data_IF_522832830923
#
_entry.id   IF_522832830923
#
_cell.length_a   1.000
_cell.length_b   1.000
_cell.length_c   1.000
_cell.angle_alpha   90.00
_cell.angle_beta   90.00
_cell.angle_gamma   90.00
#
_symmetry.space_group_name_H-M   'P 1'
#
loop_
_entity.id
_entity.type
_entity.pdbx_description
1 polymer ?
#
# COMPACT_ATOMS: atom_id res chain seq x y z
N UNK A 1 -2.73 0.89 -1.06
CA UNK A 1 -2.10 -0.44 -0.36
C UNK A 1 -2.10 -0.08 0.79
N UNK A 2 -2.50 -0.96 1.89
CA UNK A 2 -1.99 -1.10 3.45
C UNK A 2 -0.59 -1.33 3.67
N UNK A 3 0.09 -0.47 4.36
CA UNK A 3 1.62 -0.67 4.89
C UNK A 3 1.64 -0.54 6.36
N UNK A 4 2.88 -0.58 6.59
CA UNK A 4 3.31 -0.28 8.09
C UNK A 4 5.13 -0.29 7.92
N UNK A 5 5.56 1.01 8.34
CA UNK A 5 7.07 1.56 8.54
C UNK A 5 7.78 0.52 9.47
N UNK A 6 7.25 -0.50 10.14
CA UNK A 6 7.90 -1.55 10.37
C UNK A 6 7.47 -2.63 10.05
N UNK A 7 7.05 -2.95 9.20
CA UNK A 7 7.33 -4.01 8.16
C UNK A 7 7.92 -4.26 7.48
N UNK A 8 9.12 -5.01 7.33
CA UNK A 8 10.02 -5.14 6.68
C UNK A 8 9.56 -5.58 5.15
N UNK A 9 9.03 -6.34 4.73
CA UNK A 9 8.12 -6.44 3.53
C UNK A 9 7.67 -5.50 2.80
N UNK A 10 7.17 -4.63 3.56
CA UNK A 10 6.29 -3.07 3.37
C UNK A 10 7.61 -2.56 2.92
N UNK A 11 8.59 -2.20 3.69
CA UNK A 11 9.92 -1.05 2.92
C UNK A 11 10.72 -1.73 1.97
N UNK A 12 10.89 -2.95 2.12
CA UNK A 12 11.93 -3.48 0.96
C UNK A 12 11.64 -3.79 0.20
N UNK A 13 9.94 -4.49 -0.48
CA UNK A 13 9.60 -5.05 -1.34
C UNK A 13 8.68 -4.23 -2.05
N UNK A 14 7.01 -4.18 -0.99
CA UNK A 14 6.44 -3.64 -1.34
C UNK A 14 6.14 -1.94 -1.78
N UNK A 15 7.18 -1.31 -1.01
CA UNK A 15 6.85 0.05 -1.77
C UNK A 15 7.54 0.21 -2.55
N UNK A 16 9.29 -0.36 -2.75
CA UNK A 16 9.43 -0.64 -4.12
C UNK A 16 8.49 -0.92 -5.51
N UNK A 17 7.92 -1.51 -4.86
CA UNK A 17 6.93 -2.11 -6.03
C UNK A 17 5.97 -1.08 -6.46
N UNK A 18 5.39 -0.78 -5.17
CA UNK A 18 4.02 0.33 -5.23
C UNK A 18 4.40 1.49 -6.10
N UNK A 19 6.31 2.05 -6.06
CA UNK A 19 6.08 3.10 -6.81
C UNK A 19 6.96 2.82 -8.25
N UNK A 20 6.98 1.42 -8.54
CA UNK A 20 7.05 1.49 -9.94
C UNK A 20 5.77 1.03 -10.62
N UNK A 21 5.06 0.48 -9.71
CA UNK A 21 3.53 0.69 -10.40
C UNK A 21 3.06 1.96 -10.88
N UNK A 22 3.31 3.03 -9.82
CA UNK A 22 2.95 4.44 -9.79
C UNK A 22 3.67 5.43 -11.20
N UNK A 23 4.85 4.53 -11.72
CA UNK A 23 5.40 5.55 -12.46
C UNK A 23 4.96 4.93 -14.21
N UNK A 24 4.38 3.36 -13.95
CA UNK A 24 4.35 2.46 -15.36
C UNK A 24 2.95 3.14 -15.45
N UNK A 25 2.37 3.00 -14.46
CA UNK A 25 0.75 2.97 -14.88
C UNK A 25 -0.09 4.67 -13.96
N UNK A 26 0.66 5.31 -13.98
CA UNK A 26 0.48 6.49 -13.17
C UNK A 26 -0.50 7.49 -13.60
N UNK A 27 -0.66 6.97 -15.00
CA UNK A 27 -1.82 8.05 -16.14
C UNK A 27 -2.97 7.51 -15.84
N UNK A 28 -2.93 5.95 -15.94
CA UNK A 28 -4.44 5.30 -16.16
C UNK A 28 -4.63 4.55 -14.78
N UNK A 29 -3.92 4.85 -13.15
CA UNK A 29 -4.36 4.05 -12.27
C UNK A 29 -3.77 5.11 -11.24
N UNK A 30 -5.17 5.10 -10.27
CA UNK A 30 -4.87 6.03 -8.77
C UNK A 30 -4.32 5.12 -7.63
N UNK A 31 -2.91 5.53 -7.47
CA UNK A 31 -2.38 5.06 -6.24
C UNK A 31 -2.48 5.89 -5.01
N UNK A 32 -2.85 5.13 -4.07
CA UNK A 32 -3.06 5.54 -2.87
C UNK A 32 -2.11 4.79 -1.45
N UNK A 33 -1.84 4.64 -0.41
CA UNK A 33 -1.26 4.37 0.47
C UNK A 33 -2.34 4.56 1.81
N UNK A 34 -2.15 3.47 2.82
CA UNK A 34 -3.13 3.50 4.07
C UNK A 34 -1.89 3.14 4.71
N UNK A 35 -0.92 3.41 6.12
CA UNK A 35 -0.45 3.21 7.43
C UNK A 35 -1.52 2.90 8.19
N UNK A 36 -1.46 1.59 8.43
CA UNK A 36 -2.35 0.79 9.66
C UNK A 36 -1.36 -0.06 10.03
N UNK A 37 -2.20 0.38 11.60
CA UNK A 37 -1.82 -0.14 12.96
C UNK A 37 -2.03 -1.66 12.90
N UNK A 38 -3.11 -2.30 11.77
CA UNK A 38 -3.27 -3.49 11.93
C UNK A 38 -2.39 -4.41 11.78
N UNK A 39 -2.22 -5.48 12.61
CA UNK A 39 -1.20 -6.65 12.69
C UNK A 39 -0.07 -5.99 13.59
N UNK A 40 -0.03 -4.86 14.26
CA UNK A 40 1.15 -3.74 14.34
C UNK A 40 0.67 -3.27 16.07
N UNK A 41 1.67 -2.16 16.42
CA UNK A 41 1.18 -1.11 17.34
C UNK A 41 0.15 -0.04 17.08
N UNK A 42 -0.77 0.18 17.90
CA UNK A 42 -1.49 1.76 17.54
C UNK A 42 -0.59 2.60 17.56
N UNK A 43 -0.72 3.69 16.80
CA UNK A 43 0.36 4.80 16.60
C UNK A 43 -0.62 6.28 17.00
N UNK A 44 -0.20 7.09 17.26
CA UNK A 44 -0.47 8.49 17.10
C UNK A 44 -0.22 9.43 15.70
N UNK A 45 -1.19 10.34 15.86
CA UNK A 45 -0.87 11.13 14.65
C UNK A 45 0.26 12.00 14.43
N UNK A 46 0.56 12.49 15.73
CA UNK A 46 1.61 13.34 15.95
C UNK A 46 3.02 12.56 15.67
N UNK A 47 2.88 11.38 16.25
CA UNK A 47 4.20 10.67 16.29
C UNK A 47 4.51 10.15 14.80
N UNK A 48 3.78 9.90 14.27
CA UNK A 48 3.64 9.02 13.17
C UNK A 48 4.04 10.11 11.65
N UNK A 49 3.34 11.33 11.72
CA UNK A 49 3.34 12.10 10.64
C UNK A 49 4.75 12.71 10.19
N UNK A 50 5.68 13.16 11.05
CA UNK A 50 6.58 13.87 10.74
C UNK A 50 7.62 12.43 10.28
N UNK A 51 7.55 11.28 10.69
CA UNK A 51 8.16 10.25 10.32
C UNK A 51 7.54 9.63 8.66
N UNK A 52 6.50 9.81 8.56
CA UNK A 52 6.17 9.43 7.44
C UNK A 52 6.38 10.34 6.13
N UNK A 53 6.17 11.60 6.39
CA UNK A 53 6.95 12.63 5.53
C UNK A 53 7.92 12.63 4.94
N UNK A 54 9.46 12.44 6.27
CA UNK A 54 10.28 12.18 5.94
C UNK A 54 10.54 10.66 5.01
N UNK A 55 10.08 9.60 5.33
CA UNK A 55 10.18 8.12 4.62
C UNK A 55 9.51 8.69 3.25
N UNK A 56 8.54 9.18 2.76
CA UNK A 56 7.77 9.45 1.69
C UNK A 56 8.98 10.53 0.94
N UNK A 57 9.64 11.33 1.72
CA UNK A 57 9.99 12.83 0.57
C UNK A 57 11.68 12.11 0.41
N UNK A 58 12.09 12.13 1.50
CA UNK A 58 13.73 11.69 1.78
C UNK A 58 13.95 10.43 1.10
N UNK A 59 13.76 9.11 1.67
CA UNK A 59 13.89 7.61 1.50
C UNK A 59 12.89 7.22 -0.13
N UNK A 60 11.60 7.13 0.16
CA UNK A 60 10.57 6.79 -0.85
C UNK A 60 10.53 7.26 -1.94
N UNK A 61 10.53 8.31 -1.77
CA UNK A 61 10.52 9.59 -2.94
C UNK A 61 8.96 9.53 -3.72
N UNK A 62 8.02 9.53 -2.64
CA UNK A 62 6.79 9.24 -2.87
C UNK A 62 6.08 10.29 -2.68
N UNK A 63 5.08 10.97 -3.65
CA UNK A 63 4.30 12.04 -3.99
C UNK A 63 2.45 11.86 -4.11
N UNK A 64 2.59 9.76 -4.02
CA UNK A 64 1.08 9.51 -3.65
C UNK A 64 0.62 10.08 -1.99
N UNK A 65 -0.84 9.88 -2.06
CA UNK A 65 -1.43 10.56 -1.30
C UNK A 65 -1.55 8.92 0.04
N UNK A 66 -1.30 9.29 1.31
CA UNK A 66 -1.06 8.11 2.41
C UNK A 66 -1.85 8.99 3.22
N UNK A 67 -2.85 7.90 3.38
CA UNK A 67 -4.02 8.04 4.75
C UNK A 67 -3.18 7.44 5.81
N UNK A 68 -3.87 7.28 6.92
CA UNK A 68 -3.48 6.85 8.06
C UNK A 68 -5.25 6.56 9.27
N UNK A 69 -4.23 5.12 9.41
CA UNK A 69 -5.34 4.19 9.98
C UNK A 69 -4.74 3.68 11.14
N UNK A 70 -4.80 4.28 12.31
CA UNK A 70 -4.16 4.48 13.56
C UNK A 70 -4.75 3.19 14.53
N UNK A 71 -5.54 3.22 14.65
CA UNK A 71 -5.79 1.50 15.17
C UNK A 71 -5.95 0.41 14.46
N UNK A 72 -5.89 0.36 13.43
CA UNK A 72 -6.44 -1.11 12.16
C UNK A 72 -7.69 -1.71 11.81
N UNK A 73 -8.50 -0.71 12.47
CA UNK A 73 -10.22 -0.40 11.99
C UNK A 73 -10.14 -0.22 10.80
N UNK A 74 -9.96 0.51 9.64
CA UNK A 74 -10.35 0.42 8.88
C UNK A 74 -9.35 -0.82 7.88
N UNK A 75 -8.41 -1.34 8.03
CA UNK A 75 -8.14 -2.28 7.77
C UNK A 75 -9.22 -3.70 7.69
N UNK A 76 -9.51 -3.45 9.03
CA UNK A 76 -10.11 -4.73 9.86
C UNK A 76 -11.39 -4.30 8.83
N UNK A 77 -12.51 -3.35 8.95
CA UNK A 77 -13.17 -3.73 7.89
C UNK A 77 -13.15 -4.13 6.14
N UNK A 78 -12.30 -3.97 6.36
CA UNK A 78 -11.77 -4.36 4.19
C UNK A 78 -11.14 -6.15 4.54
N UNK A 79 -11.28 -6.59 5.81
CA UNK A 79 -11.11 -7.77 5.74
C UNK A 79 -9.31 -7.97 5.15
N UNK A 80 -8.56 -7.36 5.61
CA UNK A 80 -7.13 -7.36 5.65
C UNK A 80 -6.28 -7.96 6.38
N UNK A 81 -5.90 -9.05 5.83
CA UNK A 81 -5.01 -10.18 6.53
C UNK A 81 -3.42 -9.86 6.99
N UNK A 82 -3.05 -9.19 7.30
CA UNK A 82 -1.67 -8.09 7.25
C UNK A 82 -0.97 -7.10 6.16
N UNK A 83 -0.07 -6.97 6.56
CA UNK A 83 0.82 -5.79 5.68
C UNK A 83 2.30 -6.71 5.32
N UNK A 84 1.80 -6.48 3.56
CA UNK A 84 1.71 -5.43 2.44
C UNK A 84 0.24 -5.91 2.27
N UNK A 85 -0.41 -5.53 1.70
CA UNK A 85 -1.87 -5.70 1.23
C UNK A 85 -2.40 -5.12 0.61
N UNK A 86 -2.26 -5.19 -0.67
CA UNK A 86 -3.36 -4.83 -2.10
C UNK A 86 -4.43 -4.90 -2.17
N UNK A 87 -5.08 -3.85 -2.31
CA UNK A 87 -6.88 -3.59 -2.51
C UNK A 87 -6.76 -2.81 -4.09
N UNK A 88 -7.44 -3.73 -5.00
CA UNK A 88 -7.29 -3.06 -6.56
C UNK A 88 -8.76 -2.92 -7.26
N UNK A 89 -9.40 -1.37 -7.42
CA UNK A 89 -11.19 -1.52 -7.37
C UNK A 89 -10.87 -1.35 -9.29
N UNK A 90 -11.74 -1.48 -9.88
CA UNK A 90 -12.05 -0.79 -10.73
C UNK A 90 -13.88 -0.46 -11.22
N UNK A 91 -14.28 0.48 -11.38
CA UNK A 91 -15.55 1.41 -11.63
C UNK A 91 -16.22 1.50 -10.11
N UNK A 92 -15.41 1.57 -9.24
CA UNK A 92 -15.96 1.63 -7.74
C UNK A 92 -16.06 0.26 -6.83
N UNK A 93 -15.95 -1.08 -7.77
CA UNK A 93 -15.75 -2.40 -7.69
C UNK A 93 -14.64 -2.81 -7.06
N UNK A 94 -13.85 -3.16 -5.91
CA UNK A 94 -13.06 -4.53 -5.35
C UNK A 94 -12.87 -5.63 -5.96
N UNK A 95 -11.61 -5.44 -7.24
CA UNK A 95 -11.33 -6.40 -8.00
C UNK A 95 -10.32 -7.82 -7.33
N UNK A 96 -9.40 -6.96 -6.75
CA UNK A 96 -8.39 -8.03 -6.26
C UNK A 96 -8.20 -8.16 -5.04
N UNK A 97 -7.85 -8.66 -3.92
CA UNK A 97 -7.40 -8.35 -2.60
C UNK A 97 -6.51 -9.53 -2.37
N UNK A 98 -5.03 -8.75 -2.38
CA UNK A 98 -3.93 -9.37 -2.15
C UNK A 98 -2.98 -9.31 -1.10
N UNK A 99 -2.39 -10.75 -0.75
CA UNK A 99 -1.70 -10.47 0.94
C UNK A 99 -0.16 -9.99 0.13
N UNK A 100 0.36 -9.78 0.83
CA UNK A 100 1.99 -10.24 0.81
C UNK A 100 2.42 -9.55 -0.40
N UNK A 101 4.17 -9.33 -0.88
CA UNK A 101 5.26 -8.75 -1.28
C UNK A 101 6.16 -9.88 -1.87
N UNK A 102 5.43 -11.11 -2.02
CA UNK A 102 6.07 -12.16 -2.29
C UNK A 102 5.69 -12.37 -3.58
N UNK A 103 6.80 -13.28 -4.62
CA UNK A 103 7.02 -13.26 -6.29
C UNK A 103 5.40 -13.64 -6.58
N UNK A 104 4.40 -14.40 -5.63
CA UNK A 104 3.33 -15.03 -5.74
C UNK A 104 1.88 -13.67 -5.95
N UNK A 105 2.62 -12.79 -4.91
CA UNK A 105 1.83 -11.80 -4.69
C UNK A 105 1.92 -10.63 -5.79
N UNK A 106 3.00 -10.30 -6.36
CA UNK A 106 3.68 -9.49 -7.31
C UNK A 106 3.61 -10.17 -8.63
N UNK A 107 3.47 -11.83 -9.34
CA UNK A 107 2.86 -11.82 -10.24
C UNK A 107 1.02 -11.61 -10.38
N UNK A 108 0.33 -12.11 -9.44
CA UNK A 108 -0.57 -11.93 -9.72
C UNK A 108 -1.29 -10.63 -10.04
N UNK A 109 -0.74 -9.26 -8.92
CA UNK A 109 -0.85 -7.99 -9.08
C UNK A 109 -0.47 -7.37 -10.68
N UNK A 110 0.54 -7.99 -11.18
CA UNK A 110 1.21 -7.54 -12.50
C UNK A 110 0.06 -7.96 -14.27
N UNK A 111 0.22 -9.53 -13.74
CA UNK A 111 -1.26 -10.12 -14.34
C UNK A 111 -2.45 -9.15 -14.72
N UNK A 112 -2.99 -8.84 -13.16
CA UNK A 112 -4.14 -8.19 -13.56
C UNK A 112 -4.15 -6.83 -14.07
N UNK A 113 -3.04 -6.09 -14.12
CA UNK A 113 -2.91 -4.68 -14.19
C UNK A 113 -2.69 -4.58 -16.13
N UNK A 114 -1.67 -5.83 -15.90
CA UNK A 114 -1.60 -5.99 -17.50
C UNK A 114 -2.99 -6.37 -18.24
N UNK A 115 -4.27 -7.20 -17.59
CA UNK A 115 -4.93 -7.52 -18.15
C UNK A 115 -6.22 -6.38 -18.51
N UNK A 116 -6.11 -5.30 -17.23
CA UNK A 116 -6.74 -4.23 -17.26
C UNK A 116 -6.55 -3.10 -18.24
N UNK A 117 -5.50 -2.95 -18.12
CA UNK A 117 -4.43 -1.51 -18.56
C UNK A 117 -3.83 -1.33 -19.98
N UNK A 118 -3.61 -2.67 -20.51
CA UNK A 118 -3.12 -3.29 -21.81
C UNK A 118 -4.50 -4.34 -22.44
#
# INVERSE_FOLDING_TARGET
MFFNLECPGCVARAIPLFKRYSKDYGDELELALIHTAFGHKPYSRDDVIPTLKHFAKSFAKLENPIALDLTGKIAESWEILGTPHWLLFHEGELLKSIFGSQDNARTRLGYTLNELLD
#
